data_IF_982061113391
#
_entry.id   IF_982061113391
#
_cell.length_a   1.000
_cell.length_b   1.000
_cell.length_c   1.000
_cell.angle_alpha   90.00
_cell.angle_beta   90.00
_cell.angle_gamma   90.00
#
_symmetry.space_group_name_H-M   'P 1'
#
loop_
_entity.id
_entity.type
_entity.pdbx_description
1 polymer ?
#
# COMPACT_ATOMS: atom_id res chain seq x y z
N UNK A 1 18.08 -18.10 -16.15
CA UNK A 1 17.52 -17.87 -15.04
C UNK A 1 18.34 -18.18 -13.87
N UNK A 2 18.43 -17.12 -13.46
CA UNK A 2 19.76 -16.57 -12.25
C UNK A 2 18.67 -15.67 -10.98
N UNK A 3 18.61 -16.58 -9.87
CA UNK A 3 17.63 -16.06 -9.56
C UNK A 3 18.77 -14.79 -8.25
N UNK A 4 18.87 -13.73 -8.40
CA UNK A 4 19.58 -12.45 -7.58
C UNK A 4 18.85 -12.37 -6.40
N UNK A 5 19.04 -13.28 -4.88
CA UNK A 5 19.21 -12.89 -3.70
C UNK A 5 20.12 -11.79 -3.24
N UNK A 6 19.35 -10.41 -3.28
CA UNK A 6 20.36 -9.44 -2.81
C UNK A 6 19.98 -9.79 -0.94
N UNK A 7 20.77 -9.96 -0.51
CA UNK A 7 21.00 -9.87 1.18
C UNK A 7 21.45 -8.87 1.44
N UNK A 8 20.24 -7.75 1.91
CA UNK A 8 20.77 -6.34 2.35
C UNK A 8 21.20 -7.27 3.69
N UNK A 9 22.98 -6.18 3.53
CA UNK A 9 23.44 -6.81 4.41
C UNK A 9 23.64 -5.25 5.44
N UNK A 10 22.88 -5.03 6.65
CA UNK A 10 23.79 -4.81 7.99
C UNK A 10 24.52 -3.99 7.82
N UNK A 11 24.61 -2.39 8.68
CA UNK A 11 25.37 -1.80 8.60
C UNK A 11 25.34 -1.63 10.76
N UNK A 12 25.07 -2.65 11.38
CA UNK A 12 25.88 -2.74 12.95
C UNK A 12 26.80 -2.01 12.90
N UNK A 13 27.39 -0.44 13.29
CA UNK A 13 28.33 -0.16 13.98
C UNK A 13 28.27 0.30 15.08
N UNK A 14 28.59 -0.60 15.80
CA UNK A 14 28.81 -0.81 17.06
C UNK A 14 29.81 0.25 17.76
N UNK A 15 29.80 1.35 18.49
CA UNK A 15 30.41 2.37 19.19
C UNK A 15 30.37 2.10 20.35
N UNK A 16 30.95 1.22 21.19
CA UNK A 16 30.56 1.83 22.31
C UNK A 16 31.77 2.60 23.04
N UNK A 17 31.05 2.73 24.47
CA UNK A 17 31.96 3.50 25.85
C UNK A 17 31.73 4.46 25.65
N UNK A 18 31.06 5.04 26.95
CA UNK A 18 30.66 6.77 27.99
C UNK A 18 29.95 6.53 29.16
N UNK A 19 30.15 6.24 29.87
CA UNK A 19 30.03 6.31 31.00
C UNK A 19 29.47 7.75 31.99
N UNK A 20 28.33 8.25 31.39
CA UNK A 20 27.82 9.32 32.88
C UNK A 20 26.88 9.21 33.12
N UNK A 21 25.94 8.92 34.17
CA UNK A 21 25.05 8.89 34.73
C UNK A 21 24.66 10.05 34.89
N UNK A 22 23.18 10.77 34.31
CA UNK A 22 22.56 11.81 34.49
C UNK A 22 21.46 11.14 34.02
N UNK A 23 20.21 11.69 34.86
CA UNK A 23 19.00 12.11 34.48
C UNK A 23 18.44 10.72 33.28
N UNK A 24 17.53 9.80 33.77
CA UNK A 24 16.94 9.00 32.98
C UNK A 24 15.39 9.65 32.54
N UNK A 25 14.98 10.45 32.27
CA UNK A 25 13.81 10.83 31.31
C UNK A 25 13.67 11.15 29.80
N UNK A 26 13.69 9.90 29.24
CA UNK A 26 13.29 9.80 27.64
C UNK A 26 14.23 10.11 27.00
N UNK A 27 15.26 9.39 26.31
CA UNK A 27 16.21 8.98 25.08
C UNK A 27 15.66 8.09 24.38
N UNK A 28 14.01 7.76 24.40
CA UNK A 28 13.73 6.90 23.69
C UNK A 28 12.45 7.13 22.86
N UNK A 29 13.10 8.99 22.48
CA UNK A 29 12.20 9.39 21.91
C UNK A 29 12.05 9.38 20.34
N UNK A 30 12.77 9.30 19.34
CA UNK A 30 12.90 9.89 18.50
C UNK A 30 13.27 8.74 17.52
N UNK A 31 14.87 7.91 17.84
CA UNK A 31 15.34 6.75 17.27
C UNK A 31 14.95 5.80 17.00
N UNK A 32 14.08 5.35 18.59
CA UNK A 32 13.16 4.34 18.13
C UNK A 32 11.73 4.39 17.29
N UNK A 33 11.17 5.69 17.35
CA UNK A 33 10.02 6.19 16.07
C UNK A 33 10.95 5.75 14.53
N UNK A 34 11.67 6.10 14.13
CA UNK A 34 12.19 5.99 12.93
C UNK A 34 12.48 4.53 13.00
N UNK A 35 13.14 3.96 13.62
CA UNK A 35 12.82 2.11 13.49
C UNK A 35 11.77 1.57 13.07
N UNK A 36 10.94 2.25 14.13
CA UNK A 36 9.85 1.47 14.12
C UNK A 36 8.89 1.87 12.47
N UNK A 37 9.26 3.20 11.97
CA UNK A 37 8.57 3.14 11.02
C UNK A 37 9.70 2.58 9.53
N UNK A 38 10.90 2.49 10.20
CA UNK A 38 11.60 1.84 8.98
C UNK A 38 11.30 0.52 8.95
N UNK A 39 10.87 -0.43 9.71
CA UNK A 39 10.70 -2.16 10.22
C UNK A 39 9.43 -1.96 9.11
N UNK A 40 8.43 -1.23 9.84
CA UNK A 40 6.97 -1.31 9.21
C UNK A 40 6.91 -0.99 7.56
N UNK A 41 8.09 -0.19 6.91
CA UNK A 41 8.00 0.22 5.49
C UNK A 41 8.79 -0.85 4.90
N UNK A 42 9.87 -1.41 5.83
CA UNK A 42 10.92 -2.76 4.95
C UNK A 42 9.63 -3.61 4.56
N UNK A 43 8.77 -4.26 5.68
CA UNK A 43 7.92 -5.35 6.18
C UNK A 43 7.16 -5.04 4.92
N UNK A 44 6.11 -4.20 4.59
CA UNK A 44 5.65 -3.54 3.59
C UNK A 44 5.94 -3.69 1.87
N UNK A 45 7.24 -3.21 2.19
CA UNK A 45 7.16 -3.82 0.56
C UNK A 45 7.81 -4.81 0.31
N UNK A 46 8.66 -6.15 1.58
CA UNK A 46 8.80 -7.33 1.46
C UNK A 46 7.69 -7.95 0.96
N UNK A 47 6.18 -7.51 1.81
CA UNK A 47 4.95 -8.13 1.61
C UNK A 47 4.56 -7.86 -0.34
N UNK A 48 4.74 -6.74 -0.95
CA UNK A 48 4.43 -6.25 -2.07
C UNK A 48 5.55 -6.76 -3.14
N UNK A 49 7.31 -7.15 -2.82
CA UNK A 49 7.44 -7.48 -3.67
C UNK A 49 7.86 -9.29 -3.81
N UNK A 50 7.36 -9.92 -3.08
CA UNK A 50 6.71 -11.11 -2.86
C UNK A 50 5.28 -11.40 -3.36
N UNK A 51 4.87 -10.27 -4.07
CA UNK A 51 3.30 -10.51 -4.18
C UNK A 51 2.04 -11.08 -3.09
N UNK A 52 2.51 -10.96 -1.62
CA UNK A 52 2.16 -11.25 -0.46
C UNK A 52 1.02 -10.17 -0.29
N UNK A 53 -0.21 -9.76 -1.21
CA UNK A 53 -0.96 -8.18 -0.87
C UNK A 53 -1.94 -8.35 0.39
N UNK A 54 -2.11 -9.15 0.58
CA UNK A 54 -3.00 -9.68 1.66
C UNK A 54 -2.05 -9.31 3.30
N UNK A 55 -0.86 -10.12 2.90
CA UNK A 55 -0.15 -9.37 4.40
C UNK A 55 0.26 -7.94 4.26
N UNK A 56 0.43 -7.68 3.49
CA UNK A 56 0.76 -6.25 2.91
C UNK A 56 -0.48 -5.45 3.28
N UNK A 57 -1.47 -5.85 2.75
CA UNK A 57 -2.57 -5.06 3.10
C UNK A 57 -2.89 -5.26 5.44
N UNK A 58 -3.01 -6.51 5.45
CA UNK A 58 -2.69 -6.47 6.98
C UNK A 58 -1.95 -5.74 8.17
N UNK A 59 -0.64 -4.99 7.12
CA UNK A 59 -0.29 -4.18 8.29
C UNK A 59 -0.72 -2.76 8.03
N UNK A 60 -2.25 -2.35 7.48
CA UNK A 60 -2.61 -1.19 7.64
C UNK A 60 -3.42 -1.14 8.80
N UNK A 61 -3.81 0.29 9.18
CA UNK A 61 -4.83 0.21 10.30
C UNK A 61 -6.15 0.07 9.83
N UNK A 62 -7.05 -0.10 10.69
CA UNK A 62 -8.56 -0.79 10.15
C UNK A 62 -9.38 -0.08 11.96
N UNK A 63 -10.53 0.16 11.53
CA UNK A 63 -11.21 1.18 12.88
C UNK A 63 -11.93 -0.23 13.57
N UNK A 64 -11.58 0.28 14.46
CA UNK A 64 -11.98 -0.84 15.54
C UNK A 64 -12.86 -1.68 16.07
N UNK A 65 -14.08 -0.75 15.20
CA UNK A 65 -15.97 -0.85 15.63
C UNK A 65 -16.12 -1.69 14.75
N UNK A 66 -14.92 -2.42 12.90
CA UNK A 66 -15.19 -2.98 12.28
C UNK A 66 -15.57 -4.67 12.79
N UNK A 67 -16.27 -4.58 12.52
CA UNK A 67 -16.66 -6.42 12.68
C UNK A 67 -15.33 -7.52 12.29
N UNK A 68 -15.42 -8.51 12.24
CA UNK A 68 -14.78 -9.50 11.59
C UNK A 68 -14.72 -9.81 9.93
N UNK A 69 -16.05 -10.08 10.06
CA UNK A 69 -16.27 -10.11 8.38
C UNK A 69 -15.81 -8.56 7.75
N UNK A 70 -16.58 -7.45 8.02
CA UNK A 70 -16.12 -6.20 7.84
C UNK A 70 -14.82 -5.57 7.51
N UNK A 71 -13.90 -6.08 8.12
CA UNK A 71 -12.46 -6.03 8.65
C UNK A 71 -11.77 -7.34 7.56
N UNK A 72 -12.13 -8.05 7.46
CA UNK A 72 -11.92 -9.28 6.40
C UNK A 72 -11.87 -8.61 4.96
N UNK A 73 -13.19 -8.05 4.49
CA UNK A 73 -13.44 -7.64 3.48
C UNK A 73 -13.03 -6.22 2.92
N UNK A 74 -12.81 -5.67 3.53
CA UNK A 74 -11.82 -4.19 3.50
C UNK A 74 -10.37 -4.77 3.51
N UNK A 75 -9.84 -5.66 4.44
CA UNK A 75 -8.03 -6.29 4.14
C UNK A 75 -8.59 -6.61 2.61
N UNK A 76 -9.22 -7.84 2.10
CA UNK A 76 -9.26 -8.06 0.59
C UNK A 76 -9.47 -7.09 -0.32
N UNK A 77 -10.06 -5.69 0.03
CA UNK A 77 -10.30 -4.63 -1.29
C UNK A 77 -9.09 -3.90 -1.29
N UNK A 78 -8.47 -3.64 -0.26
CA UNK A 78 -6.83 -2.99 0.36
C UNK A 78 -6.00 -4.10 -1.13
N UNK A 79 -6.29 -5.33 -0.10
CA UNK A 79 -4.95 -6.21 -1.39
C UNK A 79 -5.06 -6.18 -2.73
N UNK A 80 -6.22 -6.52 -2.91
CA UNK A 80 -6.74 -6.19 -4.52
C UNK A 80 -6.03 -4.58 -5.39
N UNK A 81 -6.31 -3.38 -4.38
CA UNK A 81 -6.17 -2.66 -4.58
C UNK A 81 -3.96 -2.53 -4.60
N UNK A 82 -3.99 -2.94 -3.86
CA UNK A 82 -2.26 -2.72 -3.76
C UNK A 82 -1.58 -3.66 -5.20
N UNK A 83 -2.34 -4.85 -5.94
CA UNK A 83 -2.03 -5.52 -6.62
C UNK A 83 -2.35 -4.69 -7.86
N UNK A 84 -3.21 -3.51 -7.94
CA UNK A 84 -2.69 -2.85 -8.71
C UNK A 84 -1.63 -1.55 -8.88
N UNK A 85 -1.47 -1.21 -8.19
CA UNK A 85 0.11 -0.70 -7.91
C UNK A 85 0.87 -1.53 -8.46
N UNK A 86 1.46 -2.92 -8.27
CA UNK A 86 2.60 -3.49 -8.63
C UNK A 86 2.24 -3.62 -10.18
N UNK A 87 0.77 -3.61 -10.57
CA UNK A 87 0.66 -4.19 -12.02
C UNK A 87 0.90 -2.76 -12.86
N UNK A 88 -0.15 -1.53 -12.76
CA UNK A 88 0.67 -0.51 -12.92
C UNK A 88 2.03 -0.08 -13.30
N UNK A 89 2.22 0.09 -11.95
CA UNK A 89 3.53 0.85 -11.83
C UNK A 89 4.95 0.03 -11.76
N UNK A 90 4.55 -1.18 -11.75
CA UNK A 90 5.72 -2.27 -11.12
C UNK A 90 6.14 -2.15 -9.91
N UNK A 91 7.41 -3.18 -9.41
CA UNK A 91 7.68 -3.21 -8.36
C UNK A 91 8.95 -2.16 -8.25
N UNK A 92 8.87 -1.28 -7.24
CA UNK A 92 9.15 0.02 -6.75
C UNK A 92 10.91 -0.79 -6.70
N UNK A 93 12.36 0.35 -6.60
CA UNK A 93 13.54 0.36 -6.52
C UNK A 93 13.91 1.14 -6.38
N UNK A 94 15.46 1.12 -5.68
CA UNK A 94 15.81 2.72 -5.73
C UNK A 94 15.25 3.62 -4.54
N UNK A 95 14.85 3.12 -3.45
CA UNK A 95 14.29 3.79 -2.59
C UNK A 95 14.97 5.00 -1.89
N UNK A 96 14.76 6.28 -1.63
CA UNK A 96 15.78 7.41 -1.35
C UNK A 96 14.71 8.05 -0.39
N UNK A 97 14.54 8.59 0.90
CA UNK A 97 13.42 9.51 1.22
C UNK A 97 14.18 11.03 0.42
N UNK A 98 13.18 11.79 0.52
CA UNK A 98 12.96 13.16 0.16
C UNK A 98 12.07 14.12 0.75
N UNK A 99 12.86 14.63 1.71
CA UNK A 99 11.89 15.21 2.94
C UNK A 99 11.11 16.57 2.28
N UNK A 100 11.56 16.81 0.86
CA UNK A 100 11.07 17.73 -0.04
C UNK A 100 10.59 17.34 -1.32
N UNK A 101 9.78 16.44 -1.41
CA UNK A 101 9.27 15.94 -2.59
C UNK A 101 8.68 16.86 -3.38
N UNK A 102 9.45 16.93 -4.81
CA UNK A 102 8.92 17.92 -5.84
C UNK A 102 7.50 17.89 -5.91
N UNK A 103 6.17 18.77 -6.68
CA UNK A 103 5.11 18.23 -6.90
C UNK A 103 5.06 17.28 -7.32
N UNK A 104 3.99 16.03 -7.19
CA UNK A 104 3.50 14.84 -7.78
C UNK A 104 1.91 14.65 -7.64
N UNK A 105 1.68 14.24 -8.69
CA UNK A 105 -0.12 13.44 -9.01
C UNK A 105 0.22 12.23 -8.34
N UNK A 106 -0.86 11.92 -7.57
CA UNK A 106 -0.66 10.09 -6.68
C UNK A 106 -1.84 9.33 -6.76
N UNK A 107 -2.10 8.41 -6.69
CA UNK A 107 -3.01 7.42 -5.94
C UNK A 107 -3.27 6.82 -4.78
N UNK A 108 -4.08 6.72 -3.83
CA UNK A 108 -3.63 6.72 -2.57
C UNK A 108 -4.60 5.37 -2.19
N UNK A 109 -4.12 4.73 -1.37
CA UNK A 109 -5.11 3.04 -0.78
C UNK A 109 -4.67 3.23 0.74
N UNK A 110 -5.96 3.52 1.78
CA UNK A 110 -5.78 3.35 3.21
C UNK A 110 -6.88 2.17 3.74
N UNK A 111 -7.02 2.15 4.87
CA UNK A 111 -7.79 0.82 5.41
C UNK A 111 -8.95 1.32 6.10
N UNK A 112 -9.21 2.62 6.29
CA UNK A 112 -10.15 3.44 6.99
C UNK A 112 -10.94 4.31 5.90
N UNK A 113 -12.11 4.96 6.14
CA UNK A 113 -13.24 5.60 5.20
C UNK A 113 -12.67 6.84 5.83
N UNK A 114 -13.11 8.14 5.09
CA UNK A 114 -12.49 9.51 5.83
C UNK A 114 -13.02 9.65 6.94
N UNK A 115 -14.47 9.13 7.15
CA UNK A 115 -15.20 9.82 8.67
C UNK A 115 -14.28 9.44 9.78
N UNK A 116 -13.44 8.18 9.79
CA UNK A 116 -13.07 7.52 10.61
C UNK A 116 -11.73 8.08 10.61
N UNK A 117 -10.84 8.84 9.66
CA UNK A 117 -10.09 9.35 9.72
C UNK A 117 -9.70 11.02 10.08
N UNK A 118 -11.18 11.37 9.83
CA UNK A 118 -11.32 12.78 10.54
C UNK A 118 -11.29 12.66 11.92
N UNK A 119 -11.37 11.50 12.68
CA UNK A 119 -11.24 11.01 14.69
C UNK A 119 -9.67 11.71 14.40
N UNK A 120 -8.98 11.02 13.68
CA UNK A 120 -7.13 10.57 13.45
C UNK A 120 -6.37 11.29 12.72
N UNK A 121 -6.68 12.96 12.48
CA UNK A 121 -6.25 14.17 11.48
C UNK A 121 -4.52 14.07 11.43
N UNK A 122 -4.03 13.46 12.94
CA UNK A 122 -2.80 13.29 12.68
C UNK A 122 -1.61 12.24 12.43
N UNK A 123 -0.75 12.79 11.28
CA UNK A 123 -0.16 11.59 10.68
C UNK A 123 1.33 12.02 10.32
N UNK A 124 2.86 11.01 10.12
CA UNK A 124 3.44 11.18 9.52
C UNK A 124 3.72 10.82 8.37
N UNK A 125 4.28 11.36 7.38
CA UNK A 125 4.43 10.71 6.14
C UNK A 125 6.15 10.88 5.77
N UNK A 126 6.38 9.44 5.32
CA UNK A 126 7.88 9.00 4.82
C UNK A 126 7.81 8.89 2.59
N UNK A 127 7.86 10.41 2.29
CA UNK A 127 8.29 10.48 1.24
C UNK A 127 9.36 9.32 0.45
N UNK A 128 9.07 9.05 -0.53
CA UNK A 128 10.61 8.09 -1.14
C UNK A 128 10.55 7.99 -2.42
N UNK A 129 11.99 9.06 -2.58
CA UNK A 129 11.82 8.77 -4.34
C UNK A 129 12.02 7.21 -5.01
N UNK A 130 11.59 6.64 -6.13
CA UNK A 130 11.86 5.71 -6.71
C UNK A 130 12.13 5.27 -7.83
N UNK A 131 12.22 4.07 -8.49
CA UNK A 131 12.24 3.78 -10.02
C UNK A 131 11.30 2.62 -9.57
N UNK A 132 10.16 3.06 -10.52
CA UNK A 132 9.13 2.01 -10.86
C UNK A 132 9.20 1.34 -12.35
N UNK A 133 9.13 -0.15 -12.15
CA UNK A 133 9.76 -1.08 -13.76
C UNK A 133 9.16 -0.85 -14.59
N UNK A 134 7.69 0.02 -14.37
CA UNK A 134 6.78 0.11 -15.66
C UNK A 134 6.53 1.48 -15.60
N UNK A 135 7.25 2.41 -14.84
CA UNK A 135 6.91 4.07 -15.22
C UNK A 135 8.19 5.24 -14.72
N UNK A 136 9.05 4.12 -14.55
CA UNK A 136 10.55 5.10 -14.23
C UNK A 136 10.44 5.74 -13.06
N UNK A 137 11.00 6.94 -13.29
CA UNK A 137 11.17 8.14 -11.89
C UNK A 137 9.56 8.11 -11.50
N UNK A 138 9.18 8.11 -10.12
CA UNK A 138 8.61 8.37 -9.31
C UNK A 138 8.20 8.26 -7.56
N UNK A 139 7.49 7.84 -7.33
CA UNK A 139 7.04 8.46 -5.55
C UNK A 139 6.23 7.47 -4.80
N UNK A 140 6.81 6.51 -3.61
CA UNK A 140 5.99 6.46 -3.08
C UNK A 140 6.12 7.06 -1.93
N UNK A 141 4.75 7.26 -1.03
CA UNK A 141 4.56 8.13 0.09
C UNK A 141 3.53 7.28 0.92
N UNK A 142 4.82 6.61 2.08
CA UNK A 142 3.62 5.81 3.09
C UNK A 142 3.62 6.91 4.34
N UNK A 143 1.87 6.91 4.89
CA UNK A 143 1.42 7.65 5.89
C UNK A 143 1.64 6.90 7.15
N UNK A 144 1.93 7.46 8.02
CA UNK A 144 1.84 6.51 9.61
C UNK A 144 0.54 7.39 10.41
N UNK A 145 0.00 6.93 11.45
CA UNK A 145 -0.64 7.55 12.40
C UNK A 145 -0.44 6.96 13.79
N UNK A 146 -0.33 7.70 14.80
CA UNK A 146 0.12 6.68 16.02
C UNK A 146 -1.43 6.73 16.81
N UNK A 147 -1.98 5.52 16.42
CA UNK A 147 -3.24 5.13 17.27
C UNK A 147 -3.11 4.06 18.60
N UNK A 148 -3.00 4.61 19.70
CA UNK A 148 -3.68 4.42 21.37
C UNK A 148 -1.82 4.01 21.04
N UNK A 149 -1.24 4.57 21.12
CA UNK A 149 0.46 4.63 21.51
C UNK A 149 1.45 3.65 20.44
N UNK A 150 1.07 3.31 19.27
CA UNK A 150 1.31 2.54 18.40
C UNK A 150 1.19 3.30 17.02
N UNK A 151 2.49 3.30 16.53
CA UNK A 151 2.79 3.65 15.16
C UNK A 151 2.18 2.50 13.53
N UNK A 152 1.38 2.73 13.21
CA UNK A 152 0.86 2.07 12.48
C UNK A 152 0.23 2.56 11.10
N UNK A 153 0.56 1.69 9.79
CA UNK A 153 0.59 2.44 8.26
C UNK A 153 -1.10 2.63 8.29
N UNK A 154 -1.48 4.05 7.83
CA UNK A 154 -2.67 4.77 7.48
C UNK A 154 -2.99 4.57 5.96
N UNK A 155 -1.70 4.98 5.00
CA UNK A 155 -2.51 4.63 3.46
C UNK A 155 -1.07 4.55 3.35
N UNK A 156 -0.45 4.05 1.78
CA UNK A 156 0.59 4.17 0.63
C UNK A 156 -0.50 4.92 -0.51
N UNK A 157 0.66 5.61 -1.10
CA UNK A 157 0.41 6.34 -2.06
C UNK A 157 1.17 6.62 -3.24
N UNK A 158 1.40 5.42 -4.54
CA UNK A 158 2.25 5.66 -5.43
C UNK A 158 1.53 7.37 -6.23
N UNK A 159 2.78 7.84 -6.92
CA UNK A 159 2.82 8.95 -7.69
C UNK A 159 4.04 9.26 -8.80
N UNK A 160 3.81 10.50 -9.30
CA UNK A 160 4.48 10.35 -10.62
C UNK A 160 4.76 11.73 -10.35
N UNK A 161 5.79 12.41 -11.39
CA UNK A 161 6.22 13.70 -10.97
C UNK A 161 5.47 14.44 -11.54
N UNK A 162 4.98 16.03 -11.17
CA UNK A 162 4.01 16.80 -11.84
C UNK A 162 4.09 17.44 -12.90
N UNK A 163 6.00 17.13 -12.86
CA UNK A 163 6.34 17.75 -14.47
C UNK A 163 6.71 16.99 -15.29
N UNK A 164 6.38 15.66 -15.07
CA UNK A 164 6.44 14.33 -15.98
C UNK A 164 5.26 14.50 -17.07
N UNK A 165 5.25 14.88 -18.80
CA UNK A 165 4.09 14.73 -19.49
C UNK A 165 3.26 13.50 -19.29
N UNK A 166 2.19 13.92 -19.34
CA UNK A 166 1.00 13.05 -19.35
C UNK A 166 1.32 12.26 -17.47
N UNK A 167 1.46 12.60 -16.25
CA UNK A 167 1.41 12.28 -15.13
C UNK A 167 0.16 12.36 -14.43
N UNK A 168 -0.60 13.40 -14.64
CA UNK A 168 -2.09 13.63 -14.51
C UNK A 168 -2.76 12.61 -15.06
N UNK A 169 -2.81 12.52 -16.08
CA UNK A 169 -3.96 11.96 -17.00
C UNK A 169 -3.66 10.40 -16.66
N UNK A 170 -2.16 9.78 -16.39
CA UNK A 170 -1.56 8.57 -16.11
C UNK A 170 -2.30 8.04 -14.86
N UNK A 171 -2.13 9.39 -13.47
CA UNK A 171 -2.80 8.99 -12.32
C UNK A 171 -4.36 8.61 -12.41
N UNK A 172 -4.88 9.35 -13.12
CA UNK A 172 -6.60 9.41 -12.90
C UNK A 172 -6.78 7.98 -13.98
N UNK A 173 -5.80 7.28 -14.63
CA UNK A 173 -6.48 6.01 -15.72
C UNK A 173 -6.27 4.92 -14.45
N UNK A 174 -5.25 5.01 -13.68
CA UNK A 174 -5.20 3.87 -11.98
C UNK A 174 -5.74 4.57 -11.24
N UNK A 175 -6.47 5.45 -10.93
CA UNK A 175 -7.70 5.65 -10.36
C UNK A 175 -9.23 5.10 -10.55
N UNK A 176 -9.44 5.50 -12.05
CA UNK A 176 -10.44 4.49 -12.63
C UNK A 176 -10.17 3.50 -12.37
N UNK A 177 -8.99 2.61 -12.64
CA UNK A 177 -9.05 1.00 -12.21
C UNK A 177 -9.63 0.60 -11.52
N UNK A 178 -8.52 1.40 -9.78
CA UNK A 178 -8.93 1.18 -8.92
C UNK A 178 -10.61 1.13 -8.23
N UNK A 179 -10.97 2.05 -8.87
CA UNK A 179 -12.43 2.53 -8.72
C UNK A 179 -13.56 0.74 -9.03
N UNK A 180 -13.11 0.66 -10.40
CA UNK A 180 -13.83 -0.38 -11.14
C UNK A 180 -13.34 -1.59 -10.15
N UNK A 181 -12.51 -1.70 -10.10
CA UNK A 181 -11.57 -3.13 -9.00
C UNK A 181 -12.76 -3.22 -8.04
N UNK A 182 -13.21 -2.56 -7.19
CA UNK A 182 -14.13 -1.71 -5.90
C UNK A 182 -15.42 -2.11 -6.45
N UNK A 183 -15.87 -2.25 -7.42
CA UNK A 183 -17.37 -2.23 -7.72
C UNK A 183 -17.82 -3.62 -6.87
N UNK A 184 -18.53 -4.12 -6.61
CA UNK A 184 -19.67 -5.27 -6.46
C UNK A 184 -19.44 -5.71 -7.54
N UNK A 185 -18.66 -7.55 -7.66
CA UNK A 185 -19.30 -8.30 -8.73
C UNK A 185 -20.50 -8.03 -8.60
N UNK A 186 -20.90 -8.19 -10.27
CA UNK A 186 -22.59 -8.51 -10.08
C UNK A 186 -22.49 -9.62 -10.25
N UNK A 187 -24.01 -9.97 -9.22
CA UNK A 187 -23.97 -11.62 -9.23
C UNK A 187 -24.44 -12.29 -10.89
N UNK A 188 -23.51 -13.39 -10.91
CA UNK A 188 -23.60 -14.08 -12.47
C UNK A 188 -24.72 -14.55 -12.67
N UNK A 189 -25.88 -13.88 -13.02
CA UNK A 189 -27.28 -14.64 -13.72
C UNK A 189 -26.74 -15.89 -13.81
N UNK A 190 -27.31 -17.29 -13.11
CA UNK A 190 -27.14 -18.33 -13.54
C UNK A 190 -27.85 -18.75 -15.31
N UNK A 191 -26.71 -19.27 -16.09
CA UNK A 191 -26.91 -19.25 -17.85
C UNK A 191 -28.74 -19.78 -17.89
N UNK A 192 -29.91 -18.76 -18.19
CA UNK A 192 -30.66 -19.23 -18.49
C UNK A 192 -31.33 -20.44 -19.73
N UNK A 193 -31.38 -21.56 -19.28
CA UNK A 193 -31.67 -22.66 -19.55
C UNK A 193 -32.52 -22.27 -20.66
N UNK A 194 -32.27 -21.85 -21.68
CA UNK A 194 -33.46 -21.74 -22.86
C UNK A 194 -33.86 -22.75 -23.43
N UNK A 195 -34.84 -23.74 -23.33
CA UNK A 195 -35.66 -24.95 -23.66
C UNK A 195 -35.21 -24.34 -25.10
N UNK A 196 -35.07 -24.90 -25.82
CA UNK A 196 -35.03 -25.22 -27.60
C UNK A 196 -36.51 -25.88 -27.73
N UNK A 197 -37.24 -25.66 -28.15
CA UNK A 197 -38.22 -27.09 -28.04
C UNK A 197 -37.83 -27.70 -29.27
N UNK A 198 -37.73 -28.81 -29.11
CA UNK A 198 -37.26 -30.21 -30.02
C UNK A 198 -38.42 -30.12 -31.01
N UNK A 199 -38.46 -29.71 -32.21
CA UNK A 199 -38.97 -29.68 -33.26
C UNK A 199 -38.91 -31.32 -33.86
N UNK A 200 -39.78 -32.25 -33.48
CA UNK A 200 -39.60 -33.93 -34.18
C UNK A 200 -40.03 -33.51 -35.62
N UNK A 201 -39.85 -33.17 -36.82
CA UNK A 201 -40.30 -33.34 -37.82
C UNK A 201 -40.57 -34.82 -37.85
N UNK A 202 -41.96 -35.16 -38.02
CA UNK A 202 -42.34 -36.41 -38.59
C UNK A 202 -42.69 -36.43 -39.95
N UNK A 203 -41.89 -36.95 -40.73
CA UNK A 203 -42.40 -37.45 -42.05
C UNK A 203 -43.10 -38.49 -42.49
N UNK A 204 -44.46 -38.15 -43.17
CA UNK A 204 -44.88 -38.99 -43.71
C UNK A 204 -44.67 -38.67 -45.16
#
# INVERSE_FOLDING_TARGET
>A
MKKNLLILTCCILLSALGSRATGQESVETQESIEAQLQSLSVEFFSHMASSEYTDASGLFHYPVDYTSEKRSEVIHRVSKLLKIFVDEFGIPSNYKINETPAPYYNVTVCGGDMKYWEQYPSYMQIPLEVVFSRESDGYVIILFSNIHDKWEIRAVAYGLPAQRPGAKERIVEVMTKMLITLQPEEPQKPPSKEKYPIVLASNK
#
